data_IF_290670751074
#
_entry.id   IF_290670751074
#
_cell.length_a   1.000
_cell.length_b   1.000
_cell.length_c   1.000
_cell.angle_alpha   90.00
_cell.angle_beta   90.00
_cell.angle_gamma   90.00
#
_symmetry.space_group_name_H-M   'P 1'
#
loop_
_entity.id
_entity.type
_entity.pdbx_description
1 polymer ?
#
# COMPACT_ATOMS: atom_id res chain seq x y z
N UNK A 1 42.68 -29.33 35.60
CA UNK A 1 41.51 -28.17 35.69
C UNK A 1 41.45 -27.02 34.37
N UNK A 2 42.89 -26.31 34.32
CA UNK A 2 42.23 -25.78 33.17
C UNK A 2 42.60 -26.00 32.02
N UNK A 3 42.88 -26.78 31.45
CA UNK A 3 43.09 -27.93 29.86
C UNK A 3 41.36 -28.24 29.88
N UNK A 4 40.84 -28.92 30.82
CA UNK A 4 39.74 -28.99 30.92
C UNK A 4 38.71 -28.34 30.39
N UNK A 5 38.46 -27.25 31.17
CA UNK A 5 37.57 -26.03 31.44
C UNK A 5 37.54 -25.62 30.05
N UNK A 6 38.93 -25.38 29.16
CA UNK A 6 39.30 -24.82 27.81
C UNK A 6 38.27 -26.01 26.85
N UNK A 7 38.60 -26.99 27.25
CA UNK A 7 38.05 -28.37 26.34
C UNK A 7 36.40 -28.18 26.19
N UNK A 8 35.87 -28.02 27.45
CA UNK A 8 34.49 -27.57 27.85
C UNK A 8 34.09 -26.55 27.18
N UNK A 9 34.74 -25.24 26.72
CA UNK A 9 34.39 -24.37 26.70
C UNK A 9 34.46 -24.71 25.24
N UNK A 10 35.67 -24.70 24.22
CA UNK A 10 35.90 -25.50 22.41
C UNK A 10 34.50 -26.21 22.11
N UNK A 11 33.97 -27.05 23.40
CA UNK A 11 32.70 -27.55 22.66
C UNK A 11 31.79 -27.20 22.60
N UNK A 12 31.14 -25.60 23.10
CA UNK A 12 30.05 -25.33 22.88
C UNK A 12 29.80 -24.85 21.38
N UNK A 13 30.60 -24.52 20.86
CA UNK A 13 30.52 -23.77 19.16
C UNK A 13 29.97 -25.16 18.37
N UNK A 14 31.01 -25.78 18.58
CA UNK A 14 30.46 -27.19 17.78
C UNK A 14 29.06 -27.57 17.90
N UNK A 15 28.47 -27.80 18.98
CA UNK A 15 27.09 -28.01 19.52
C UNK A 15 26.23 -26.98 18.88
N UNK A 16 26.48 -26.58 18.68
CA UNK A 16 25.45 -25.13 18.78
C UNK A 16 25.50 -24.79 17.34
N UNK A 17 26.37 -25.32 16.44
CA UNK A 17 26.50 -25.44 14.78
C UNK A 17 26.26 -26.92 13.89
N UNK A 18 26.37 -27.71 14.98
CA UNK A 18 25.46 -29.02 15.09
C UNK A 18 24.04 -28.96 14.88
N UNK A 19 23.02 -28.45 16.07
CA UNK A 19 21.99 -27.72 16.30
C UNK A 19 21.34 -26.92 15.46
N UNK A 20 21.89 -25.94 14.88
CA UNK A 20 21.52 -24.94 13.69
C UNK A 20 21.70 -25.41 12.48
N UNK A 21 22.29 -27.05 12.23
CA UNK A 21 22.12 -27.68 11.00
C UNK A 21 21.25 -28.77 11.21
N UNK A 22 20.69 -29.29 12.16
CA UNK A 22 19.61 -30.34 13.16
C UNK A 22 19.90 -31.49 12.68
N UNK A 23 21.08 -31.55 12.93
CA UNK A 23 22.63 -32.73 13.77
C UNK A 23 22.38 -33.02 15.08
N UNK A 24 21.16 -33.24 15.84
CA UNK A 24 20.58 -33.31 16.93
C UNK A 24 21.57 -34.42 17.67
N UNK A 25 21.92 -35.77 16.76
CA UNK A 25 22.51 -36.80 17.51
C UNK A 25 24.40 -36.48 17.62
N UNK A 26 24.62 -35.38 16.46
CA UNK A 26 25.85 -35.52 16.98
C UNK A 26 26.51 -34.86 17.73
N UNK A 27 25.22 -33.85 18.11
CA UNK A 27 25.28 -32.71 19.00
C UNK A 27 25.23 -33.04 20.39
N UNK A 28 24.75 -34.39 20.70
CA UNK A 28 24.49 -35.32 21.98
C UNK A 28 25.88 -35.91 21.84
N UNK A 29 26.11 -36.38 21.20
CA UNK A 29 28.23 -37.41 21.07
C UNK A 29 29.08 -36.58 21.46
N UNK A 30 28.92 -35.01 21.30
CA UNK A 30 29.49 -33.87 21.69
C UNK A 30 29.41 -33.24 23.03
N UNK A 31 27.72 -33.24 23.49
CA UNK A 31 27.40 -33.26 25.10
C UNK A 31 28.00 -34.20 25.90
N UNK A 32 28.25 -35.73 24.80
CA UNK A 32 28.24 -36.55 25.92
C UNK A 32 30.09 -36.54 26.64
N UNK A 33 31.08 -36.07 25.72
CA UNK A 33 32.14 -35.45 25.50
C UNK A 33 32.17 -34.22 26.37
N UNK A 34 31.74 -33.22 26.38
CA UNK A 34 31.85 -32.40 27.72
C UNK A 34 31.34 -32.72 28.92
N UNK A 35 30.45 -33.53 28.81
CA UNK A 35 30.23 -34.03 30.60
C UNK A 35 31.04 -34.83 30.79
N UNK A 36 32.40 -35.80 29.81
CA UNK A 36 33.19 -36.62 30.74
C UNK A 36 34.61 -35.75 31.25
N UNK A 37 34.49 -34.49 30.55
CA UNK A 37 35.28 -33.46 30.81
C UNK A 37 34.97 -32.97 32.19
N UNK A 38 33.77 -32.59 32.35
CA UNK A 38 33.32 -31.91 33.54
C UNK A 38 33.14 -32.73 35.03
N UNK A 39 32.94 -34.47 34.47
CA UNK A 39 33.12 -35.25 35.51
C UNK A 39 34.85 -35.46 35.84
N UNK A 40 35.79 -35.65 34.71
CA UNK A 40 37.35 -35.38 35.74
C UNK A 40 37.62 -33.98 36.02
N UNK A 41 36.88 -32.98 35.64
CA UNK A 41 37.39 -31.91 36.40
C UNK A 41 36.27 -32.68 38.17
N UNK A 42 35.51 -32.42 37.97
CA UNK A 42 34.81 -32.73 39.26
C UNK A 42 35.34 -34.01 40.32
N UNK A 43 36.42 -34.97 39.49
CA UNK A 43 37.05 -36.24 40.84
C UNK A 43 39.04 -35.14 41.46
N UNK A 44 39.30 -34.18 39.84
CA UNK A 44 40.63 -33.95 40.23
C UNK A 44 39.83 -32.41 41.47
N UNK A 45 38.93 -31.93 41.14
CA UNK A 45 38.36 -30.54 42.37
C UNK A 45 38.71 -31.58 44.04
N UNK A 46 37.99 -32.64 43.87
CA UNK A 46 37.21 -33.58 45.16
C UNK A 46 39.18 -33.04 45.88
N UNK A 47 39.86 -33.65 45.22
CA UNK A 47 40.99 -34.26 45.52
C UNK A 47 41.99 -32.90 46.05
N UNK A 48 41.74 -32.01 45.49
CA UNK A 48 42.77 -30.57 45.49
C UNK A 48 42.01 -29.91 46.82
N UNK A 49 40.81 -30.25 47.24
CA UNK A 49 40.30 -29.18 48.44
C UNK A 49 40.49 -27.48 48.37
N UNK A 50 41.25 -27.09 46.78
CA UNK A 50 41.20 -25.75 46.79
C UNK A 50 40.09 -24.97 46.46
N UNK A 51 39.78 -23.63 47.03
CA UNK A 51 38.91 -22.59 46.41
C UNK A 51 39.05 -22.52 44.96
N UNK A 52 39.93 -22.27 44.55
CA UNK A 52 40.36 -21.88 42.99
C UNK A 52 39.78 -23.14 42.27
N UNK A 53 40.33 -24.51 42.52
CA UNK A 53 39.77 -25.74 42.01
C UNK A 53 38.14 -25.95 42.05
N UNK A 54 37.51 -25.29 42.58
CA UNK A 54 36.26 -25.31 43.16
C UNK A 54 35.17 -24.34 42.51
N UNK A 55 35.78 -23.30 41.83
CA UNK A 55 35.24 -21.70 41.27
C UNK A 55 35.39 -22.28 39.52
N UNK A 56 36.55 -23.16 39.47
CA UNK A 56 36.62 -23.85 37.77
C UNK A 56 35.60 -24.65 37.79
N UNK A 57 35.49 -25.79 38.51
CA UNK A 57 34.55 -26.53 38.65
C UNK A 57 33.07 -25.64 38.58
N UNK A 58 32.73 -24.79 39.15
CA UNK A 58 31.35 -24.26 38.92
C UNK A 58 31.16 -24.05 37.83
N UNK A 59 32.12 -23.28 37.37
CA UNK A 59 32.41 -22.36 36.58
C UNK A 59 31.85 -23.31 34.71
N UNK A 60 32.79 -24.49 35.16
CA UNK A 60 32.64 -25.80 33.83
C UNK A 60 30.91 -26.39 34.19
N UNK A 61 30.35 -26.50 35.03
CA UNK A 61 29.64 -27.05 35.47
C UNK A 61 28.25 -26.51 35.13
N UNK A 62 28.48 -24.85 35.30
CA UNK A 62 27.29 -23.75 34.59
C UNK A 62 27.48 -23.96 33.26
N UNK A 63 28.52 -23.89 32.23
CA UNK A 63 28.33 -23.99 30.83
C UNK A 63 28.10 -25.38 30.32
N UNK A 64 28.31 -26.44 31.38
CA UNK A 64 27.92 -27.61 30.56
C UNK A 64 26.37 -27.48 30.75
N UNK A 65 25.67 -27.06 32.18
CA UNK A 65 24.33 -27.32 32.61
C UNK A 65 23.66 -26.19 31.46
N UNK A 66 24.14 -25.49 31.32
CA UNK A 66 23.29 -24.29 30.29
C UNK A 66 23.20 -24.65 28.86
N UNK A 67 24.07 -25.44 28.53
CA UNK A 67 24.54 -26.08 26.93
C UNK A 67 23.70 -27.80 26.77
N UNK A 68 23.45 -28.21 27.95
CA UNK A 68 22.94 -29.21 28.08
C UNK A 68 20.90 -29.08 28.21
N UNK A 69 20.74 -27.81 28.83
CA UNK A 69 19.50 -27.17 28.97
C UNK A 69 19.00 -27.05 27.54
N UNK A 70 20.04 -26.20 26.63
CA UNK A 70 19.65 -25.91 25.39
C UNK A 70 19.38 -26.83 24.15
N UNK A 71 20.37 -28.29 24.08
CA UNK A 71 20.13 -29.12 23.55
C UNK A 71 18.92 -29.89 23.78
N UNK A 72 18.92 -30.40 24.87
CA UNK A 72 17.41 -30.73 25.50
C UNK A 72 16.07 -30.07 24.97
N UNK A 73 15.88 -28.54 24.59
CA UNK A 73 14.97 -27.97 24.37
C UNK A 73 15.05 -28.43 22.94
N UNK A 74 16.27 -28.32 22.35
CA UNK A 74 16.04 -28.35 20.36
C UNK A 74 15.95 -29.58 20.34
N UNK A 75 16.13 -30.62 20.96
CA UNK A 75 15.68 -31.99 20.91
C UNK A 75 13.76 -32.21 21.44
N UNK A 76 13.63 -31.39 21.17
CA UNK A 76 11.59 -31.23 21.77
C UNK A 76 11.86 -30.25 20.82
N UNK A 77 12.02 -29.42 20.28
CA UNK A 77 11.25 -28.51 18.97
C UNK A 77 11.08 -29.33 17.74
N UNK A 78 12.47 -30.13 17.89
CA UNK A 78 12.76 -30.96 16.54
C UNK A 78 11.45 -31.86 16.47
N UNK A 79 10.86 -32.39 17.23
CA UNK A 79 9.86 -33.46 17.63
C UNK A 79 8.27 -32.92 18.02
N UNK A 80 8.34 -31.60 18.23
CA UNK A 80 6.81 -30.90 18.40
C UNK A 80 6.77 -29.84 17.78
N UNK A 81 5.22 -29.53 17.31
CA UNK A 81 4.94 -28.36 17.05
C UNK A 81 4.83 -27.41 17.80
N UNK A 82 4.92 -25.73 18.17
CA UNK A 82 4.08 -25.26 19.28
C UNK A 82 2.51 -25.98 19.99
N UNK A 83 1.83 -26.07 18.92
CA UNK A 83 0.18 -26.11 18.80
C UNK A 83 0.22 -27.95 20.20
N UNK A 84 1.09 -28.70 19.49
CA UNK A 84 1.52 -29.81 20.22
C UNK A 84 2.05 -29.96 21.69
N UNK A 85 3.06 -28.74 21.75
CA UNK A 85 3.86 -28.06 22.98
C UNK A 85 2.46 -27.89 24.01
N UNK A 86 1.85 -26.90 23.58
CA UNK A 86 0.46 -26.55 24.60
C UNK A 86 -0.44 -27.80 25.04
N UNK A 87 -0.60 -28.37 23.93
CA UNK A 87 -1.34 -29.79 24.24
C UNK A 87 -0.48 -30.60 25.51
N UNK A 88 1.01 -30.64 25.32
CA UNK A 88 1.54 -31.39 26.28
C UNK A 88 1.81 -30.53 27.96
N UNK A 89 1.77 -28.91 27.58
CA UNK A 89 1.51 -28.32 28.52
C UNK A 89 -0.20 -28.53 29.97
N UNK A 90 -0.56 -28.62 28.94
CA UNK A 90 -2.29 -28.85 29.64
C UNK A 90 -2.47 -30.08 30.12
N UNK A 91 -2.30 -31.23 29.86
CA UNK A 91 -2.42 -31.98 30.42
C UNK A 91 -2.25 -33.08 31.32
N UNK A 92 -3.12 -32.97 32.16
CA UNK A 92 -2.28 -33.22 33.83
C UNK A 92 -2.07 -34.60 33.80
N UNK A 93 -0.95 -33.92 34.63
CA UNK A 93 0.94 -35.07 34.58
C UNK A 93 0.55 -35.83 35.73
N UNK A 94 0.60 -37.24 35.58
CA UNK A 94 0.39 -38.28 36.57
C UNK A 94 1.70 -38.50 37.48
N UNK A 95 2.72 -38.25 37.35
CA UNK A 95 4.02 -38.79 37.77
C UNK A 95 5.03 -37.75 37.39
N UNK A 96 6.32 -37.96 37.95
CA UNK A 96 7.03 -36.97 37.80
C UNK A 96 8.22 -36.68 36.61
N UNK A 97 7.75 -38.10 35.78
CA UNK A 97 8.76 -37.71 34.73
C UNK A 97 7.85 -37.14 33.92
N UNK A 98 6.01 -37.49 33.45
CA UNK A 98 5.58 -36.22 32.90
C UNK A 98 5.61 -34.82 33.56
N UNK A 99 5.78 -34.99 34.42
CA UNK A 99 5.69 -33.96 35.10
C UNK A 99 7.16 -32.43 34.74
N UNK A 100 8.22 -33.53 34.53
CA UNK A 100 9.53 -32.97 33.80
C UNK A 100 9.65 -32.88 32.36
N UNK A 101 8.60 -33.55 31.56
CA UNK A 101 8.36 -33.56 30.03
C UNK A 101 7.77 -32.08 29.62
N UNK A 102 6.33 -32.24 30.58
CA UNK A 102 6.22 -30.80 30.52
C UNK A 102 6.64 -29.72 31.27
N UNK A 103 7.84 -29.64 32.02
CA UNK A 103 8.38 -28.32 32.11
C UNK A 103 9.19 -27.94 31.31
N UNK A 104 9.86 -29.18 30.27
CA UNK A 104 10.75 -29.19 29.34
C UNK A 104 9.82 -28.15 28.13
N UNK A 105 8.80 -28.89 27.78
CA UNK A 105 7.93 -28.26 26.93
C UNK A 105 7.65 -27.21 27.27
N UNK A 106 7.06 -26.67 28.26
CA UNK A 106 6.79 -25.36 28.86
C UNK A 106 7.87 -24.18 28.37
N UNK A 107 9.05 -25.04 28.96
CA UNK A 107 10.30 -23.86 28.51
C UNK A 107 10.64 -23.84 27.05
N UNK A 108 10.58 -25.20 26.30
CA UNK A 108 10.74 -24.79 24.32
C UNK A 108 9.69 -23.81 24.25
N UNK A 109 8.25 -23.92 24.83
CA UNK A 109 7.61 -23.33 23.61
C UNK A 109 7.61 -21.86 24.15
N UNK A 110 8.26 -21.38 25.67
CA UNK A 110 8.39 -20.16 25.87
C UNK A 110 9.72 -20.17 25.03
N UNK A 111 10.64 -20.25 25.29
CA UNK A 111 11.65 -19.98 24.01
C UNK A 111 11.19 -19.94 22.35
N UNK A 112 10.43 -20.57 21.87
CA UNK A 112 9.91 -20.52 20.37
C UNK A 112 9.08 -19.17 20.72
N UNK A 113 8.06 -18.98 21.61
CA UNK A 113 7.48 -17.77 21.67
C UNK A 113 8.60 -16.19 21.24
N UNK A 114 9.70 -16.06 22.06
CA UNK A 114 10.52 -15.25 22.38
C UNK A 114 11.30 -15.01 20.50
N UNK A 115 11.82 -16.28 20.28
CA UNK A 115 12.20 -15.91 18.58
C UNK A 115 11.53 -15.66 17.83
N UNK A 116 9.98 -15.91 17.89
CA UNK A 116 8.68 -15.59 17.18
C UNK A 116 8.41 -13.70 17.18
N UNK A 117 8.71 -14.02 18.73
CA UNK A 117 8.40 -12.08 19.06
C UNK A 117 9.91 -11.30 18.86
N UNK A 118 10.88 -12.02 18.58
CA UNK A 118 12.14 -10.91 18.21
C UNK A 118 11.99 -10.34 16.77
N UNK A 119 11.68 -12.09 15.86
CA UNK A 119 11.65 -12.19 14.18
C UNK A 119 10.19 -10.59 13.91
N UNK A 120 9.23 -10.82 14.62
CA UNK A 120 8.55 -9.66 14.02
C UNK A 120 8.68 -8.51 14.98
N UNK A 121 9.68 -8.53 16.14
CA UNK A 121 10.29 -6.94 15.91
C UNK A 121 10.79 -6.13 15.10
N UNK A 122 11.51 -7.50 14.37
CA UNK A 122 12.57 -6.72 13.24
C UNK A 122 12.11 -6.58 12.33
N UNK A 123 11.15 -7.27 11.90
CA UNK A 123 10.01 -7.25 10.64
C UNK A 123 9.68 -5.28 10.75
N UNK A 124 8.81 -5.19 12.11
CA UNK A 124 8.23 -4.36 12.22
C UNK A 124 9.14 -2.80 12.05
N UNK A 125 10.42 -3.09 12.62
CA UNK A 125 11.60 -1.75 12.65
C UNK A 125 12.06 -1.97 11.18
N UNK A 126 11.96 -2.81 10.59
CA UNK A 126 12.63 -2.30 9.22
C UNK A 126 11.11 -2.26 7.85
N UNK A 127 9.90 -2.15 8.52
CA UNK A 127 8.73 -1.63 7.94
C UNK A 127 8.60 0.00 8.45
N UNK A 128 9.23 0.09 9.60
CA UNK A 128 9.13 2.01 9.97
C UNK A 128 9.01 2.32 8.69
N UNK A 129 10.31 2.48 8.03
CA UNK A 129 10.01 3.88 6.72
C UNK A 129 8.75 3.56 5.88
N UNK A 130 7.92 2.03 5.52
CA UNK A 130 6.78 2.43 4.78
C UNK A 130 5.70 2.74 5.46
N UNK A 131 5.47 2.77 6.82
CA UNK A 131 4.37 3.54 7.83
C UNK A 131 5.25 5.09 7.36
N UNK A 132 5.93 6.01 7.73
CA UNK A 132 6.36 7.40 7.41
C UNK A 132 5.88 7.33 5.74
N UNK A 133 6.12 6.02 4.64
CA UNK A 133 5.62 6.31 3.47
C UNK A 133 4.29 6.52 3.51
N UNK A 134 3.33 5.69 3.57
CA UNK A 134 2.00 5.52 3.92
C UNK A 134 1.42 6.67 4.12
N UNK A 135 2.12 7.20 5.21
CA UNK A 135 1.50 8.67 6.03
C UNK A 135 1.60 9.59 4.70
N UNK A 136 2.99 9.48 4.18
CA UNK A 136 3.25 10.41 2.98
C UNK A 136 2.21 10.68 1.60
N UNK A 137 1.52 9.38 1.67
CA UNK A 137 0.72 8.75 0.39
C UNK A 137 -0.73 9.29 1.11
N UNK A 138 -0.60 9.90 2.10
CA UNK A 138 -2.30 10.25 2.49
C UNK A 138 -3.08 9.17 2.62
N UNK A 139 -2.27 7.78 3.19
CA UNK A 139 -3.06 6.31 3.41
C UNK A 139 -3.00 6.19 5.29
N UNK A 140 -3.77 7.07 5.72
CA UNK A 140 -4.04 7.18 7.11
C UNK A 140 -4.49 5.97 7.69
N UNK A 141 -5.16 5.15 7.18
CA UNK A 141 -6.05 3.94 7.77
C UNK A 141 -4.98 2.93 7.45
N UNK A 142 -3.85 2.49 6.44
CA UNK A 142 -2.99 1.88 6.42
C UNK A 142 -1.63 2.21 7.57
N UNK A 143 -1.38 3.17 7.64
CA UNK A 143 -0.27 3.71 8.68
C UNK A 143 -0.80 3.66 10.14
N UNK A 144 -2.21 3.68 10.25
CA UNK A 144 -3.04 3.22 11.82
C UNK A 144 -3.00 1.76 11.57
N UNK A 145 -2.94 0.55 10.75
CA UNK A 145 -3.29 -0.52 10.74
C UNK A 145 -1.46 -1.19 11.08
N UNK A 146 -0.23 -0.53 10.64
CA UNK A 146 0.60 -0.55 10.91
C UNK A 146 1.45 -0.01 12.61
N UNK A 147 0.52 1.13 12.65
CA UNK A 147 1.14 1.22 14.33
C UNK A 147 0.43 0.16 15.44
N UNK A 148 -1.37 -0.18 15.15
CA UNK A 148 -1.33 -1.19 15.71
C UNK A 148 -0.63 -2.38 15.33
N UNK A 149 -0.40 -3.17 14.92
CA UNK A 149 0.55 -4.04 14.52
C UNK A 149 1.94 -3.71 15.42
N UNK A 150 2.59 -2.72 15.15
CA UNK A 150 3.56 -2.24 16.19
C UNK A 150 3.23 -2.83 17.86
N UNK A 151 2.32 -2.03 17.90
CA UNK A 151 1.91 -1.85 19.40
C UNK A 151 1.45 -3.35 19.81
N UNK A 152 1.09 -4.35 19.16
CA UNK A 152 0.89 -5.84 19.25
C UNK A 152 1.99 -6.39 19.73
N UNK A 153 2.80 -5.98 18.67
CA UNK A 153 4.48 -6.76 19.03
C UNK A 153 5.12 -5.94 20.08
N UNK A 154 4.86 -4.92 20.39
CA UNK A 154 5.84 -4.10 22.00
C UNK A 154 4.34 -5.42 23.11
N UNK A 155 3.46 -5.39 22.93
CA UNK A 155 3.13 -6.14 23.74
C UNK A 155 3.56 -7.79 23.82
N UNK A 156 3.59 -8.17 22.66
CA UNK A 156 4.05 -9.22 22.74
C UNK A 156 5.97 -9.56 23.47
N UNK A 157 6.57 -8.79 22.98
CA UNK A 157 7.69 -8.70 23.44
C UNK A 157 7.79 -8.19 25.11
N UNK A 158 7.07 -7.55 25.71
CA UNK A 158 6.76 -7.30 27.06
C UNK A 158 6.27 -8.73 27.67
N UNK A 159 5.29 -9.44 27.20
CA UNK A 159 5.38 -10.62 27.37
C UNK A 159 5.54 -11.60 27.77
N UNK A 160 6.75 -11.76 27.00
CA UNK A 160 8.14 -13.12 26.74
C UNK A 160 9.08 -12.35 27.16
N UNK A 161 9.22 -11.36 28.13
CA UNK A 161 10.31 -11.10 29.06
C UNK A 161 11.58 -10.68 28.06
N UNK A 162 11.18 -10.55 26.83
CA UNK A 162 12.73 -9.95 26.17
C UNK A 162 13.40 -8.83 26.85
N UNK A 163 14.54 -8.78 26.44
CA UNK A 163 15.48 -7.62 26.79
C UNK A 163 14.84 -5.92 26.76
N UNK A 164 14.99 -5.35 28.10
CA UNK A 164 14.27 -4.23 27.96
C UNK A 164 15.01 -3.47 27.16
N UNK A 165 16.09 -3.15 26.80
CA UNK A 165 16.73 -2.40 25.34
C UNK A 165 16.24 -2.41 23.95
N UNK A 166 15.89 -3.83 24.07
CA UNK A 166 14.92 -4.25 22.51
C UNK A 166 13.58 -3.54 22.61
N UNK A 167 12.73 -3.81 24.02
CA UNK A 167 11.21 -3.26 24.36
C UNK A 167 11.26 -1.99 24.36
N UNK A 168 12.40 -0.90 24.41
CA UNK A 168 12.33 0.42 24.65
C UNK A 168 12.60 0.72 23.19
N UNK A 169 13.36 0.20 21.96
CA UNK A 169 13.80 0.71 20.78
C UNK A 169 12.37 0.64 20.39
N UNK A 170 11.60 -0.76 20.31
CA UNK A 170 10.15 -0.51 19.53
C UNK A 170 9.36 0.38 20.16
N UNK A 171 8.77 0.98 21.50
CA UNK A 171 8.22 1.63 22.25
C UNK A 171 8.20 2.88 22.15
N UNK A 172 9.93 3.25 21.72
CA UNK A 172 9.88 4.96 21.45
C UNK A 172 9.65 5.14 19.91
N UNK A 173 9.77 4.22 19.17
CA UNK A 173 9.23 3.85 17.65
C UNK A 173 7.44 4.08 18.00
N UNK A 174 6.77 3.63 18.61
CA UNK A 174 5.39 3.46 18.59
C UNK A 174 5.27 4.40 19.11
N UNK A 175 5.93 5.21 20.02
CA UNK A 175 5.42 6.40 20.42
C UNK A 175 5.69 7.22 19.58
N UNK A 176 7.00 7.84 18.65
CA UNK A 176 6.90 8.58 17.95
C UNK A 176 5.87 8.55 16.35
N UNK A 177 5.56 7.04 16.27
CA UNK A 177 4.82 7.11 14.90
C UNK A 177 3.29 7.39 15.59
N UNK A 178 2.86 7.28 17.19
CA UNK A 178 1.82 7.81 17.66
C UNK A 178 1.19 9.22 17.50
N UNK A 179 2.52 10.04 17.43
CA UNK A 179 2.92 11.78 17.26
C UNK A 179 2.19 11.86 16.10
N UNK A 180 2.89 11.00 14.71
CA UNK A 180 2.98 11.65 13.63
C UNK A 180 1.94 10.84 13.09
N UNK A 181 1.09 10.38 13.09
CA UNK A 181 -0.14 9.81 13.29
C UNK A 181 -1.46 10.68 13.74
N UNK A 182 -1.10 11.03 14.56
CA UNK A 182 -2.10 12.20 15.56
C UNK A 182 -1.83 13.54 14.90
N UNK A 183 -0.61 13.66 14.26
CA UNK A 183 -0.55 15.24 13.49
C UNK A 183 -1.40 14.85 12.41
N UNK A 184 -1.28 13.71 11.49
CA UNK A 184 -1.73 13.51 10.17
C UNK A 184 -2.89 13.28 10.71
N UNK A 185 -3.91 13.30 11.35
CA UNK A 185 -5.39 13.24 11.73
C UNK A 185 -5.83 14.67 12.10
N UNK A 186 -5.10 14.98 12.87
CA UNK A 186 -5.59 16.80 13.45
C UNK A 186 -5.52 17.62 12.05
N UNK A 187 -4.53 17.41 11.40
CA UNK A 187 -4.61 18.30 9.87
C UNK A 187 -5.21 18.11 9.52
N UNK A 188 -6.05 16.36 8.83
CA UNK A 188 -6.42 15.91 8.32
C UNK A 188 -8.27 16.86 8.56
N UNK A 189 -8.63 17.03 9.97
CA UNK A 189 -9.60 17.47 10.43
C UNK A 189 -9.52 19.47 9.77
N UNK A 190 -8.34 19.88 10.20
CA UNK A 190 -7.98 21.17 10.09
C UNK A 190 -7.80 21.98 11.37
N UNK A 191 -7.49 21.04 12.34
CA UNK A 191 -8.06 21.10 14.23
C UNK A 191 -5.77 21.57 14.28
N UNK A 192 -5.65 22.78 13.81
CA UNK A 192 -4.05 23.02 14.49
C UNK A 192 -4.39 23.25 15.95
N UNK A 193 -5.43 23.38 16.85
CA UNK A 193 -4.85 23.35 17.98
C UNK A 193 -4.57 22.23 18.89
N UNK A 194 -5.22 20.84 17.66
CA UNK A 194 -4.93 19.24 18.24
C UNK A 194 -3.63 19.14 17.95
N UNK A 195 -3.26 19.90 16.33
CA UNK A 195 -2.04 19.93 16.11
C UNK A 195 -0.56 20.03 16.57
N UNK A 196 -0.56 21.10 17.77
CA UNK A 196 0.31 21.63 18.42
C UNK A 196 0.71 20.66 19.43
N UNK A 197 -0.52 19.93 19.90
CA UNK A 197 -0.89 19.02 21.30
C UNK A 197 0.11 17.76 20.74
N UNK A 198 0.25 17.32 19.75
CA UNK A 198 0.85 16.28 18.93
C UNK A 198 2.51 16.00 20.02
N UNK A 199 2.79 16.84 20.43
CA UNK A 199 4.43 16.28 21.21
C UNK A 199 5.03 16.76 19.81
N UNK A 200 5.06 16.61 19.25
CA UNK A 200 6.13 16.66 17.94
C UNK A 200 7.20 17.72 18.57
N UNK A 201 8.68 18.10 17.44
CA UNK A 201 9.32 19.17 17.98
C UNK A 201 8.62 20.44 17.28
N UNK A 202 8.59 21.06 17.10
CA UNK A 202 8.19 22.96 16.87
C UNK A 202 8.74 22.57 14.94
N UNK A 203 9.65 21.77 14.70
CA UNK A 203 10.72 21.84 13.46
C UNK A 203 9.80 20.62 12.77
N UNK A 204 9.91 19.79 13.60
CA UNK A 204 8.23 18.76 12.68
C UNK A 204 7.22 18.95 12.30
N UNK A 205 6.41 20.04 13.51
CA UNK A 205 5.28 20.23 13.16
C UNK A 205 5.06 21.31 11.76
N UNK A 206 6.12 22.09 11.06
CA UNK A 206 6.50 22.78 10.67
C UNK A 206 6.51 22.11 9.15
N UNK A 207 7.04 20.91 9.40
CA UNK A 207 7.28 19.89 8.10
C UNK A 207 5.84 18.80 8.07
N UNK A 208 5.17 18.85 9.68
CA UNK A 208 3.86 17.89 9.59
C UNK A 208 3.23 18.65 8.53
N UNK A 209 2.76 20.30 9.23
CA UNK A 209 1.84 21.32 8.62
C UNK A 209 2.27 20.90 6.66
N UNK A 210 3.13 21.86 6.55
CA UNK A 210 3.10 21.29 5.04
C UNK A 210 3.33 20.49 4.10
N UNK A 211 3.57 19.18 4.99
CA UNK A 211 3.11 18.00 4.46
C UNK A 211 1.67 17.34 4.53
N UNK A 212 1.03 17.56 4.97
CA UNK A 212 -0.42 17.87 5.60
C UNK A 212 -1.66 18.91 4.28
N UNK A 213 -0.70 19.74 3.92
CA UNK A 213 -1.04 20.77 3.23
C UNK A 213 -0.78 20.32 1.57
N UNK A 214 -0.11 19.59 1.63
CA UNK A 214 0.24 18.79 0.42
C UNK A 214 -0.60 17.98 -0.21
N UNK A 215 -1.25 16.83 1.10
CA UNK A 215 -1.92 15.94 1.33
C UNK A 215 -3.28 16.53 1.31
N UNK A 216 -3.81 17.45 1.57
CA UNK A 216 -5.27 18.25 1.40
C UNK A 216 -4.80 18.68 0.28
N UNK A 217 -4.22 19.38 -0.55
CA UNK A 217 -4.04 19.53 -1.49
C UNK A 217 -4.19 18.23 -2.74
N UNK A 218 -3.97 16.97 -2.73
CA UNK A 218 -3.77 16.00 -2.84
C UNK A 218 -5.23 15.11 -3.20
N UNK A 219 -5.65 15.10 -2.17
CA UNK A 219 -6.82 14.74 -2.49
C UNK A 219 -7.66 15.49 -2.49
N UNK A 220 -7.76 16.65 -2.59
CA UNK A 220 -8.44 17.71 -3.53
C UNK A 220 -8.27 18.01 -4.75
N UNK A 221 -7.16 17.77 -5.18
CA UNK A 221 -6.83 17.36 -6.48
C UNK A 221 -7.28 15.82 -7.20
N UNK A 222 -7.36 14.72 -6.80
CA UNK A 222 -8.15 13.61 -6.68
C UNK A 222 -9.44 13.63 -7.24
N UNK A 223 -10.01 14.49 -6.06
CA UNK A 223 -11.83 14.48 -6.47
C UNK A 223 -11.85 15.62 -7.27
N UNK A 224 -11.31 16.51 -7.71
CA UNK A 224 -10.99 17.53 -8.95
C UNK A 224 -11.05 16.67 -10.29
N UNK A 225 -10.30 15.96 -10.59
CA UNK A 225 -9.74 14.80 -11.19
C UNK A 225 -11.08 13.94 -11.69
N UNK A 226 -11.85 13.48 -10.69
CA UNK A 226 -12.78 12.75 -10.67
C UNK A 226 -14.24 13.29 -11.25
N UNK A 227 -13.96 14.52 -10.90
CA UNK A 227 -15.09 15.82 -11.24
C UNK A 227 -15.02 16.18 -12.87
N UNK A 228 -13.85 15.59 -13.54
CA UNK A 228 -13.63 16.43 -14.33
C UNK A 228 -14.39 15.73 -15.82
N UNK A 229 -14.91 14.30 -15.56
CA UNK A 229 -15.96 13.94 -16.25
C UNK A 229 -16.92 14.25 -16.41
N UNK A 230 -17.61 15.21 -15.49
CA UNK A 230 -19.21 15.44 -15.63
C UNK A 230 -19.11 16.93 -16.39
N UNK A 231 -17.85 17.63 -16.45
CA UNK A 231 -17.84 18.87 -17.18
C UNK A 231 -18.39 19.03 -18.73
N UNK A 232 -19.32 19.43 -19.23
CA UNK A 232 -20.26 19.54 -20.66
C UNK A 232 -19.73 20.49 -21.76
N UNK A 233 -18.82 21.63 -20.76
CA UNK A 233 -18.29 22.79 -21.47
C UNK A 233 -16.93 22.14 -22.29
N UNK A 234 -16.85 23.05 -23.01
CA UNK A 234 -15.26 22.35 -23.54
C UNK A 234 -13.98 23.37 -23.03
N UNK A 235 -14.33 24.39 -22.82
CA UNK A 235 -13.51 25.52 -22.19
C UNK A 235 -13.44 25.61 -21.02
N UNK A 236 -14.77 25.21 -20.16
CA UNK A 236 -14.69 24.97 -19.41
C UNK A 236 -13.97 23.60 -18.31
N UNK A 237 -13.90 22.76 -19.33
CA UNK A 237 -13.04 21.36 -18.98
C UNK A 237 -11.57 21.42 -19.20
N UNK A 238 -11.23 22.68 -20.45
CA UNK A 238 -9.91 22.42 -20.62
C UNK A 238 -9.32 23.75 -19.73
N UNK A 239 -10.00 24.74 -19.17
CA UNK A 239 -9.34 25.36 -17.87
C UNK A 239 -9.39 24.73 -16.61
N UNK A 240 -10.25 23.69 -16.41
CA UNK A 240 -10.41 22.59 -15.08
C UNK A 240 -9.01 21.72 -15.31
N UNK A 241 -8.61 20.99 -16.49
CA UNK A 241 -7.47 20.23 -16.36
C UNK A 241 -6.69 21.41 -16.41
N UNK A 242 -6.34 22.29 -16.91
CA UNK A 242 -5.09 23.03 -16.89
C UNK A 242 -4.72 23.11 -15.09
N UNK A 243 -5.98 23.86 -14.17
CA UNK A 243 -5.51 24.32 -13.07
C UNK A 243 -5.12 22.74 -12.08
N UNK A 244 -5.40 21.65 -12.75
CA UNK A 244 -5.32 20.26 -12.09
C UNK A 244 -3.84 20.27 -12.55
N UNK A 245 -3.13 20.65 -13.62
CA UNK A 245 -1.87 20.47 -14.13
C UNK A 245 -1.03 21.63 -12.69
N UNK A 246 -1.23 22.73 -12.95
CA UNK A 246 -0.86 23.71 -12.20
C UNK A 246 -0.75 22.74 -10.55
N UNK A 247 -1.38 22.63 -10.15
CA UNK A 247 -1.53 22.01 -8.67
C UNK A 247 -0.59 20.85 -8.48
N UNK A 248 -0.76 19.95 -9.88
CA UNK A 248 0.28 19.05 -9.90
C UNK A 248 1.69 19.60 -10.05
N UNK A 249 1.90 20.68 -10.46
CA UNK A 249 3.18 21.24 -10.65
C UNK A 249 3.97 21.78 -9.23
N UNK A 250 3.00 22.16 -8.40
CA UNK A 250 3.49 23.34 -7.04
C UNK A 250 3.58 22.25 -6.34
N UNK A 251 2.62 20.40 -6.28
CA UNK A 251 3.30 20.07 -5.50
C UNK A 251 4.45 18.69 -6.02
N UNK A 252 4.67 18.77 -7.32
CA UNK A 252 6.45 18.17 -7.66
C UNK A 252 7.22 18.40 -6.94
N UNK A 253 7.35 20.61 -6.67
CA UNK A 253 8.38 20.81 -6.14
C UNK A 253 8.51 20.67 -4.78
N UNK A 254 7.13 20.31 -4.06
CA UNK A 254 7.16 20.67 -3.07
C UNK A 254 7.34 18.74 -2.15
N UNK A 255 6.66 18.08 -2.67
CA UNK A 255 6.41 16.71 -2.22
C UNK A 255 7.30 15.62 -2.47
N UNK A 256 8.40 15.25 -3.45
CA UNK A 256 9.18 14.50 -4.32
C UNK A 256 8.31 13.07 -4.56
N UNK A 257 6.88 13.44 -4.14
CA UNK A 257 6.31 12.33 -4.28
C UNK A 257 5.96 11.91 -6.01
N UNK A 258 7.10 11.87 -7.31
CA UNK A 258 7.05 11.61 -8.26
C UNK A 258 5.94 10.60 -9.13
N UNK A 259 5.28 9.52 -8.47
CA UNK A 259 5.00 8.44 -8.97
C UNK A 259 3.59 8.78 -8.96
N UNK A 260 2.78 9.44 -8.07
CA UNK A 260 1.81 9.81 -8.12
C UNK A 260 1.28 10.82 -8.76
N UNK A 261 1.89 11.41 -9.19
CA UNK A 261 2.26 12.67 -9.88
C UNK A 261 1.78 12.28 -11.50
N UNK A 262 3.04 11.49 -11.66
CA UNK A 262 2.98 10.36 -12.89
C UNK A 262 1.07 9.64 -13.15
N UNK A 263 1.10 9.40 -12.26
CA UNK A 263 -0.87 8.47 -12.32
C UNK A 263 -1.78 9.79 -13.00
N UNK A 264 -1.74 10.67 -11.86
CA UNK A 264 -2.47 12.19 -11.97
C UNK A 264 -2.36 12.59 -13.55
N UNK A 265 -1.05 12.93 -13.91
CA UNK A 265 -1.00 13.12 -15.33
C UNK A 265 -1.32 11.78 -16.43
N UNK A 266 -1.20 11.01 -16.15
CA UNK A 266 -1.52 9.19 -16.89
C UNK A 266 -3.42 9.49 -16.84
N UNK A 267 -3.83 10.17 -16.01
CA UNK A 267 -5.43 10.21 -15.75
C UNK A 267 -5.89 10.99 -16.70
N UNK A 268 -5.57 12.56 -16.58
CA UNK A 268 -6.09 13.75 -16.88
C UNK A 268 -5.72 13.64 -18.41
N UNK A 269 -4.62 12.96 -19.10
CA UNK A 269 -4.21 12.69 -20.90
C UNK A 269 -5.30 11.84 -21.09
N UNK A 270 -5.76 10.70 -20.35
CA UNK A 270 -6.85 10.02 -20.82
C UNK A 270 -7.90 10.92 -20.92
N UNK A 271 -8.42 11.45 -20.13
CA UNK A 271 -10.03 12.46 -20.38
C UNK A 271 -9.93 13.30 -20.92
N UNK A 272 -8.54 13.79 -20.92
CA UNK A 272 -8.57 14.62 -22.36
C UNK A 272 -8.70 14.36 -24.09
N UNK A 273 -8.04 12.81 -23.99
CA UNK A 273 -8.08 12.04 -25.05
C UNK A 273 -9.73 11.36 -25.22
N UNK A 274 -10.49 11.05 -24.04
CA UNK A 274 -11.87 10.95 -24.30
C UNK A 274 -12.63 11.87 -24.71
N UNK A 275 -12.10 13.16 -24.25
CA UNK A 275 -13.32 14.17 -24.37
C UNK A 275 -12.95 14.36 -26.07
N UNK A 276 -11.98 14.63 -26.46
CA UNK A 276 -11.37 15.10 -28.04
C UNK A 276 -12.06 13.88 -28.78
N UNK A 277 -11.85 12.45 -28.71
CA UNK A 277 -12.37 11.44 -29.13
C UNK A 277 -14.32 11.93 -29.20
N UNK A 278 -14.70 12.07 -28.08
CA UNK A 278 -16.46 12.24 -28.34
C UNK A 278 -16.75 14.15 -29.16
N UNK A 279 -16.08 14.82 -29.17
CA UNK A 279 -16.04 16.06 -29.65
C UNK A 279 -16.18 15.95 -31.55
N UNK A 280 -15.20 14.57 -31.73
CA UNK A 280 -15.04 14.43 -33.12
C UNK A 280 -15.80 13.32 -33.87
N UNK A 281 -16.47 12.88 -33.04
CA UNK A 281 -17.52 11.32 -33.07
C UNK A 281 -18.82 12.65 -33.31
N UNK A 282 -19.28 13.62 -32.32
CA UNK A 282 -20.29 14.46 -32.28
C UNK A 282 -20.35 15.51 -33.75
N UNK A 283 -19.21 15.63 -34.08
CA UNK A 283 -18.80 16.89 -35.55
C UNK A 283 -19.41 15.59 -36.54
N UNK A 284 -18.99 14.34 -36.79
CA UNK A 284 -18.79 13.44 -37.51
C UNK A 284 -20.84 13.04 -37.75
N UNK A 285 -21.31 12.70 -36.79
CA UNK A 285 -22.58 12.70 -36.91
C UNK A 285 -23.21 14.02 -37.13
N UNK A 286 -23.22 15.10 -36.87
CA UNK A 286 -23.75 16.55 -36.94
C UNK A 286 -23.62 16.26 -39.18
N UNK A 287 -22.19 16.30 -39.15
CA UNK A 287 -22.01 16.50 -40.66
C UNK A 287 -22.77 15.69 -41.40
N UNK A 288 -22.80 13.93 -40.40
CA UNK A 288 -24.15 12.86 -41.50
C UNK A 288 -25.53 13.69 -41.84
N UNK A 289 -25.71 13.64 -40.86
CA UNK A 289 -27.23 14.63 -40.72
C UNK A 289 -27.38 15.63 -41.58
N UNK A 290 -26.03 16.81 -41.60
CA UNK A 290 -25.95 18.15 -42.58
C UNK A 290 -26.40 17.34 -44.30
N UNK A 291 -25.76 16.30 -44.42
CA UNK A 291 -25.60 16.10 -45.49
C UNK A 291 -26.85 15.00 -46.10
N UNK A 292 -27.51 14.40 -45.28
CA UNK A 292 -29.22 13.72 -45.49
C UNK A 292 -29.96 15.30 -45.65
N UNK A 293 -29.77 16.15 -44.68
CA UNK A 293 -31.05 17.26 -45.18
C UNK A 293 -30.73 18.03 -46.67
N UNK A 294 -29.58 18.00 -46.96
CA UNK A 294 -29.07 18.73 -48.01
C UNK A 294 -29.70 17.57 -49.33
N UNK A 295 -29.15 16.02 -49.16
CA UNK A 295 -30.10 15.35 -50.19
C UNK A 295 -31.26 15.14 -50.24
N UNK A 296 -31.72 14.98 -49.38
CA UNK A 296 -33.43 15.59 -48.77
C UNK A 296 -33.71 16.70 -50.00
N UNK A 297 -33.01 17.89 -49.74
CA UNK A 297 -33.58 19.41 -50.17
C UNK A 297 -33.47 18.83 -52.00
N UNK A 298 -32.32 18.54 -52.03
CA UNK A 298 -31.73 18.09 -53.99
C UNK A 298 -32.68 17.38 -54.20
N UNK A 299 -33.67 16.16 -53.50
CA UNK A 299 -34.37 15.30 -54.27
C UNK A 299 -35.51 15.72 -54.56
N UNK A 300 -35.96 17.02 -53.63
CA UNK A 300 -36.98 17.71 -53.76
C UNK A 300 -37.36 18.57 -54.74
N UNK A 301 -35.63 19.50 -54.88
CA UNK A 301 -35.93 20.25 -56.04
C UNK A 301 -36.10 19.65 -57.77
N UNK A 302 -35.09 18.36 -57.44
CA UNK A 302 -35.64 17.31 -58.75
C UNK A 302 -37.38 17.04 -59.00
N UNK A 303 -37.83 16.45 -58.02
CA UNK A 303 -39.48 16.89 -58.01
C UNK A 303 -40.19 17.68 -58.70
N UNK A 304 -40.01 18.49 -58.16
CA UNK A 304 -40.58 20.39 -58.25
C UNK A 304 -40.25 20.11 -59.82
N UNK A 305 -38.85 20.29 -60.08
CA UNK A 305 -38.43 20.58 -61.94
C UNK A 305 -39.56 19.43 -62.74
N UNK A 306 -39.97 18.68 -62.35
CA UNK A 306 -40.71 17.32 -62.71
C UNK A 306 -41.99 17.96 -62.60
N UNK A 307 -42.83 18.52 -61.84
CA UNK A 307 -43.89 18.64 -61.21
C UNK A 307 -44.70 20.50 -62.04
N UNK A 308 -43.32 21.07 -62.23
CA UNK A 308 -43.23 22.83 -63.28
C UNK A 308 -43.08 22.31 -64.36
N UNK A 309 -42.55 21.29 -65.29
CA UNK A 309 -42.47 21.04 -66.32
C UNK A 309 -44.05 19.48 -66.73
N UNK A 310 -44.70 19.47 -65.87
CA UNK A 310 -45.72 18.86 -66.11
C UNK A 310 -47.60 19.81 -65.94
N UNK A 311 -47.12 21.40 -65.58
CA UNK A 311 -47.95 22.25 -65.03
C UNK A 311 -48.73 22.16 -63.95
N UNK A 312 -48.02 20.63 -62.74
CA UNK A 312 -48.71 20.93 -61.53
C UNK A 312 -48.40 22.26 -60.77
N UNK A 313 -48.79 23.19 -60.86
CA UNK A 313 -48.20 24.24 -59.74
C UNK A 313 -48.37 23.95 -58.22
N UNK A 314 -49.68 23.18 -58.01
CA UNK A 314 -49.94 23.04 -56.67
C UNK A 314 -49.02 21.85 -55.91
N UNK A 315 -48.82 21.21 -56.50
CA UNK A 315 -47.66 19.95 -56.02
C UNK A 315 -45.84 20.83 -56.35
N UNK A 316 -45.53 22.04 -56.83
CA UNK A 316 -44.90 22.37 -56.79
C UNK A 316 -44.39 23.69 -55.97
N UNK A 317 -45.54 24.24 -55.85
CA UNK A 317 -45.53 24.83 -54.20
C UNK A 317 -45.50 24.17 -52.93
N UNK A 318 -46.43 23.05 -52.84
CA UNK A 318 -45.79 22.39 -51.83
C UNK A 318 -44.63 21.76 -51.83
N UNK A 319 -43.67 21.28 -52.69
CA UNK A 319 -42.91 20.76 -52.47
C UNK A 319 -41.43 21.78 -52.11
N UNK A 320 -42.00 23.38 -53.18
CA UNK A 320 -41.27 24.72 -52.69
C UNK A 320 -41.29 24.70 -50.99
N UNK A 321 -42.12 24.54 -50.01
CA UNK A 321 -42.51 24.75 -48.90
C UNK A 321 -41.62 23.78 -47.98
N UNK A 322 -42.27 22.69 -48.09
CA UNK A 322 -40.78 21.28 -47.79
C UNK A 322 -39.21 21.33 -47.79
N UNK A 323 -38.73 22.15 -49.23
CA UNK A 323 -37.72 22.14 -49.23
C UNK A 323 -37.39 23.48 -48.13
N UNK A 324 -38.05 24.75 -48.65
CA UNK A 324 -37.85 26.06 -47.16
C UNK A 324 -37.92 25.25 -45.59
N UNK A 325 -38.83 24.49 -45.38
CA UNK A 325 -38.70 24.14 -43.99
C UNK A 325 -37.52 22.85 -43.80
N UNK A 326 -37.51 22.00 -44.46
CA UNK A 326 -35.87 21.41 -44.84
C UNK A 326 -34.01 22.46 -44.44
N UNK A 327 -34.72 23.13 -45.46
CA UNK A 327 -33.39 24.48 -45.34
C UNK A 327 -33.24 25.08 -43.94
N UNK A 328 -34.64 25.36 -43.21
CA UNK A 328 -34.24 25.84 -41.60
C UNK A 328 -33.64 25.34 -41.33
N UNK A 329 -33.41 23.79 -41.06
CA UNK A 329 -33.23 22.83 -40.11
C UNK A 329 -31.69 22.53 -40.67
N UNK A 330 -31.51 22.95 -41.98
CA UNK A 330 -29.74 23.05 -41.88
C UNK A 330 -29.23 24.00 -41.31
N UNK A 331 -28.60 24.25 -39.95
CA UNK A 331 -27.89 25.32 -39.27
C UNK A 331 -26.55 24.65 -39.89
N UNK A 332 -26.19 24.74 -41.32
CA UNK A 332 -25.12 25.01 -41.74
C UNK A 332 -24.78 26.22 -42.47
N UNK A 333 -23.22 26.93 -42.69
CA UNK A 333 -23.37 28.02 -43.65
C UNK A 333 -21.88 27.58 -44.66
N UNK A 334 -22.08 26.56 -44.81
CA UNK A 334 -20.66 25.80 -45.72
C UNK A 334 -21.85 26.57 -47.18
N UNK A 335 -20.39 25.98 -47.67
CA UNK A 335 -20.61 26.50 -49.53
C UNK A 335 -21.61 25.26 -50.37
N UNK A 336 -21.94 24.50 -49.89
CA UNK A 336 -22.91 23.16 -50.01
C UNK A 336 -24.83 23.79 -49.49
N UNK A 337 -24.25 24.29 -48.71
CA UNK A 337 -25.87 24.95 -48.47
C UNK A 337 -25.84 26.27 -48.76
N UNK A 338 -25.22 26.83 -49.49
CA UNK A 338 -24.83 28.58 -49.65
C UNK A 338 -25.35 28.41 -51.46
N UNK A 339 -25.13 26.99 -52.18
CA UNK A 339 -25.13 26.61 -53.11
C UNK A 339 -27.46 26.28 -53.39
N UNK A 340 -27.46 25.59 -52.53
CA UNK A 340 -28.59 24.83 -52.18
C UNK A 340 -29.66 26.57 -51.68
N UNK A 341 -28.99 27.07 -51.27
CA UNK A 341 -30.13 28.77 -51.26
C UNK A 341 -30.23 29.01 -52.33
N UNK A 342 -29.30 29.38 -52.99
CA UNK A 342 -29.59 29.80 -54.49
C UNK A 342 -30.64 29.43 -55.29
N UNK A 343 -30.37 27.99 -55.43
CA UNK A 343 -31.90 27.40 -55.86
C UNK A 343 -32.70 27.31 -55.03
N UNK A 344 -33.02 26.94 -54.24
CA UNK A 344 -34.28 27.78 -53.54
C UNK A 344 -35.10 29.12 -53.53
N UNK A 345 -34.02 30.18 -53.72
CA UNK A 345 -34.05 31.03 -54.29
C UNK A 345 -34.50 31.59 -55.69
N UNK A 346 -33.35 31.15 -56.65
CA UNK A 346 -34.57 30.84 -58.07
C UNK A 346 -35.76 30.32 -57.89
N UNK A 347 -35.90 28.97 -57.71
CA UNK A 347 -37.75 28.59 -57.33
C UNK A 347 -38.56 29.67 -56.78
N UNK A 348 -38.12 30.52 -56.09
CA UNK A 348 -38.96 31.29 -55.47
C UNK A 348 -39.09 32.43 -56.48
N UNK A 349 -38.68 33.02 -57.42
CA UNK A 349 -38.68 33.59 -58.16
C UNK A 349 -40.08 33.43 -59.16
N UNK A 350 -39.57 31.76 -59.86
CA UNK A 350 -39.95 31.25 -60.82
C UNK A 350 -41.63 30.49 -60.69
N UNK A 351 -41.90 30.51 -59.12
CA UNK A 351 -43.17 30.50 -58.74
C UNK A 351 -43.81 32.14 -58.74
N UNK A 352 -43.14 33.12 -58.29
CA UNK A 352 -43.41 34.53 -58.60
C UNK A 352 -44.38 34.50 -60.02
N UNK A 353 -43.83 34.42 -60.89
CA UNK A 353 -44.19 34.50 -62.20
C UNK A 353 -45.02 33.39 -63.19
N UNK A 354 -45.60 32.40 -62.33
CA UNK A 354 -46.40 31.76 -62.22
C UNK A 354 -47.94 31.81 -61.50
#
# INVERSE_FOLDING_TARGET
>A
MQDYLTKIRQLVKPIEKDIKNNKIDDAWEKMHEMRRYRNAMRRLSVNSLSAKATRKLNEATEVYDSTNIYLKQETVLAKFSYEELQEIIKRPHKNKYEQHIATLAENSAKRLELEMAKEKAKLVIENNPLFHKHLNLGQIEDAEKMQNHALSVLRLLIKVGYKQSGIDKVKAMCENNAKWLAAAMAAKQGDEAALLQCGLSANDVQKAQKWIEDYVTLSELNDRIAGLGSIKDSKEFTEAVEQCRSIIKELQHSSGNTNRFKEFNIKLNKLQKERKDAITAAEAEQRKMQKTILLEIIGKIETMESAYSCGDVSACKQRYGECKNLFTKLNSHDDDAHIVEMYIESWHERLKAV
#
